data_IF_006180238895
#
_entry.id   IF_006180238895
#
_cell.length_a   1.000
_cell.length_b   1.000
_cell.length_c   1.000
_cell.angle_alpha   90.00
_cell.angle_beta   90.00
_cell.angle_gamma   90.00
#
_symmetry.space_group_name_H-M   'P 1'
#
loop_
_entity.id
_entity.type
_entity.pdbx_description
1 polymer ?
#
# COMPACT_ATOMS: atom_id res chain seq x y z
N UNK A 1 45.97 -29.83 -55.97
CA UNK A 1 45.83 -30.64 -54.71
C UNK A 1 44.34 -30.45 -54.42
N UNK A 2 43.79 -32.20 -54.54
CA UNK A 2 42.60 -32.51 -53.87
C UNK A 2 42.13 -32.59 -52.77
N UNK A 3 41.77 -31.55 -52.23
CA UNK A 3 41.64 -31.63 -50.40
C UNK A 3 40.57 -32.77 -50.02
N UNK A 4 41.07 -33.94 -49.73
CA UNK A 4 39.97 -34.87 -49.09
C UNK A 4 39.45 -34.51 -47.66
N UNK A 5 37.88 -33.85 -47.97
CA UNK A 5 37.36 -34.13 -46.44
C UNK A 5 37.13 -35.28 -46.11
N UNK A 6 38.14 -35.06 -44.65
CA UNK A 6 37.51 -35.95 -43.99
C UNK A 6 35.64 -35.95 -43.44
N UNK A 7 35.21 -37.12 -43.95
CA UNK A 7 33.62 -37.53 -43.57
C UNK A 7 33.31 -37.48 -42.56
N UNK A 8 34.09 -37.76 -41.40
CA UNK A 8 33.77 -38.01 -39.64
C UNK A 8 33.89 -36.38 -39.61
N UNK A 9 34.61 -35.44 -39.92
CA UNK A 9 34.73 -34.24 -39.66
C UNK A 9 33.55 -33.52 -40.51
N UNK A 10 33.26 -33.53 -41.94
CA UNK A 10 31.56 -33.29 -42.43
C UNK A 10 30.73 -33.73 -41.51
N UNK A 11 30.98 -34.82 -40.76
CA UNK A 11 29.16 -35.37 -40.56
C UNK A 11 29.26 -34.67 -39.21
N UNK A 12 30.12 -34.44 -38.17
CA UNK A 12 30.38 -33.82 -36.98
C UNK A 12 29.54 -32.24 -36.86
N UNK A 13 30.08 -31.36 -38.57
CA UNK A 13 29.82 -29.79 -38.66
C UNK A 13 28.34 -29.87 -39.18
N UNK A 14 27.73 -31.13 -39.80
CA UNK A 14 26.41 -30.72 -40.00
C UNK A 14 25.76 -31.07 -38.60
N UNK A 15 26.29 -32.32 -38.37
CA UNK A 15 25.26 -32.45 -36.45
C UNK A 15 25.30 -31.26 -35.70
N UNK A 16 26.25 -30.92 -35.82
CA UNK A 16 26.85 -29.49 -35.27
C UNK A 16 25.51 -28.50 -35.36
N UNK A 17 25.47 -28.36 -36.65
CA UNK A 17 24.91 -26.95 -37.03
C UNK A 17 23.43 -26.85 -37.25
N UNK A 18 22.86 -28.64 -36.97
CA UNK A 18 21.45 -29.09 -37.09
C UNK A 18 20.92 -28.93 -35.30
N UNK A 19 21.98 -28.96 -34.47
CA UNK A 19 21.86 -28.60 -33.38
C UNK A 19 21.95 -27.12 -32.96
N UNK A 20 22.82 -26.14 -33.23
CA UNK A 20 22.62 -24.84 -33.15
C UNK A 20 21.51 -24.30 -33.84
N UNK A 21 21.14 -24.82 -35.53
CA UNK A 21 19.73 -24.40 -35.48
C UNK A 21 18.40 -24.31 -34.34
N UNK A 22 18.53 -25.60 -34.48
CA UNK A 22 17.16 -26.08 -33.42
C UNK A 22 17.15 -25.28 -31.94
N UNK A 23 18.28 -25.35 -31.42
CA UNK A 23 18.53 -24.62 -30.05
C UNK A 23 18.16 -22.89 -30.56
N UNK A 24 18.68 -22.64 -31.49
CA UNK A 24 18.37 -21.05 -31.91
C UNK A 24 16.49 -20.72 -32.10
N UNK A 25 16.05 -21.89 -32.94
CA UNK A 25 14.49 -21.68 -32.65
C UNK A 25 13.54 -21.68 -32.32
N UNK A 26 14.25 -23.20 -30.84
CA UNK A 26 13.71 -23.25 -29.56
C UNK A 26 13.68 -22.06 -28.92
N UNK A 27 14.83 -21.25 -28.80
CA UNK A 27 15.35 -19.82 -27.83
C UNK A 27 14.34 -18.98 -28.68
N UNK A 28 14.41 -18.41 -29.70
CA UNK A 28 13.46 -17.78 -30.05
C UNK A 28 11.79 -17.93 -30.67
N UNK A 29 11.51 -19.07 -30.02
CA UNK A 29 9.77 -19.76 -29.97
C UNK A 29 9.68 -19.00 -28.48
N UNK A 30 10.63 -19.74 -27.68
CA UNK A 30 10.49 -19.05 -25.95
C UNK A 30 10.95 -17.44 -25.63
N UNK A 31 11.25 -16.74 -26.53
CA UNK A 31 11.40 -15.62 -26.44
C UNK A 31 9.76 -14.75 -26.85
N UNK A 32 9.75 -15.34 -27.75
CA UNK A 32 8.08 -15.23 -28.29
C UNK A 32 6.92 -14.88 -27.62
N UNK A 33 7.56 -16.64 -27.00
CA UNK A 33 5.97 -17.20 -26.19
C UNK A 33 6.24 -16.12 -24.81
N UNK A 34 7.31 -16.15 -23.93
CA UNK A 34 7.50 -14.99 -23.25
C UNK A 34 7.36 -13.16 -23.57
N UNK A 35 7.49 -12.87 -24.43
CA UNK A 35 7.16 -11.67 -24.95
C UNK A 35 5.65 -11.54 -25.12
N UNK A 36 4.61 -12.75 -25.87
CA UNK A 36 3.55 -12.67 -26.09
C UNK A 36 2.95 -12.96 -23.98
N UNK A 37 3.30 -13.57 -23.71
CA UNK A 37 2.32 -13.95 -22.27
C UNK A 37 3.06 -12.61 -21.77
N UNK A 38 3.95 -11.51 -21.56
CA UNK A 38 4.36 -10.44 -20.54
C UNK A 38 3.30 -9.59 -21.07
N UNK A 39 2.72 -9.26 -22.32
CA UNK A 39 1.89 -8.39 -23.30
C UNK A 39 2.68 -7.26 -23.09
N UNK A 40 2.09 -6.69 -23.79
CA UNK A 40 2.33 -5.61 -24.74
C UNK A 40 2.59 -4.09 -23.49
N UNK A 41 3.67 -3.51 -23.19
CA UNK A 41 3.70 -2.33 -22.39
C UNK A 41 1.83 -1.61 -22.16
N UNK A 42 1.44 -2.02 -21.46
CA UNK A 42 0.28 -1.16 -21.46
C UNK A 42 -0.28 -0.21 -21.24
N UNK A 43 1.15 0.68 -20.43
CA UNK A 43 1.18 1.91 -19.92
C UNK A 43 1.40 3.00 -21.15
N UNK A 44 1.98 2.07 -22.64
CA UNK A 44 1.89 3.44 -23.74
C UNK A 44 0.92 3.57 -24.28
N UNK A 45 -0.31 2.85 -23.98
CA UNK A 45 -1.60 2.38 -24.58
C UNK A 45 -2.22 3.61 -23.69
N UNK A 46 -2.47 3.84 -22.33
CA UNK A 46 -3.25 4.59 -21.69
C UNK A 46 -2.43 6.29 -21.96
N UNK A 47 -3.41 6.98 -21.93
CA UNK A 47 -3.30 8.61 -22.19
C UNK A 47 -2.51 9.28 -20.96
N UNK A 48 -2.67 8.46 -19.69
CA UNK A 48 -2.20 9.09 -18.38
C UNK A 48 -0.57 8.54 -18.46
N UNK A 49 -0.09 10.04 -17.98
CA UNK A 49 1.60 9.69 -17.82
C UNK A 49 1.71 10.36 -16.08
N UNK A 50 1.07 9.47 -15.51
CA UNK A 50 0.96 9.25 -13.74
C UNK A 50 2.19 8.92 -13.15
N UNK A 51 2.82 9.28 -12.81
CA UNK A 51 3.88 7.87 -12.01
C UNK A 51 2.98 6.91 -10.77
N UNK A 52 2.24 6.35 -11.08
CA UNK A 52 1.17 5.70 -10.36
C UNK A 52 1.77 4.79 -9.34
N UNK A 53 3.64 3.90 -9.50
CA UNK A 53 3.81 3.18 -8.61
C UNK A 53 3.99 3.93 -7.38
N UNK A 54 4.34 5.02 -7.18
CA UNK A 54 5.49 5.71 -5.91
C UNK A 54 4.30 6.06 -5.15
N UNK A 55 2.86 6.47 -5.12
CA UNK A 55 2.00 6.91 -4.60
C UNK A 55 0.86 6.77 -4.31
N UNK A 56 0.17 5.78 -4.66
CA UNK A 56 -0.99 4.74 -4.77
C UNK A 56 -0.95 3.59 -4.72
N UNK A 57 -0.65 2.81 -3.22
CA UNK A 57 -0.72 1.28 -3.50
C UNK A 57 -1.75 0.44 -2.30
N UNK A 58 -2.86 1.09 -2.12
CA UNK A 58 -3.33 0.56 -1.22
C UNK A 58 -3.47 -1.18 -1.12
N UNK A 59 -3.40 -1.66 -0.31
CA UNK A 59 -3.79 -3.08 -0.13
C UNK A 59 -5.04 -3.92 -1.02
N UNK A 60 -5.12 -4.70 -1.44
CA UNK A 60 -6.42 -5.42 -1.72
C UNK A 60 -6.18 -7.17 -1.52
N UNK A 61 -7.40 -7.72 -0.67
CA UNK A 61 -6.80 -8.99 -0.63
C UNK A 61 -8.31 -10.00 -0.98
N UNK A 62 -7.69 -10.92 -1.61
CA UNK A 62 -8.92 -11.12 -2.61
C UNK A 62 -9.34 -12.69 -2.21
N UNK A 63 -10.79 -12.89 -2.14
CA UNK A 63 -11.42 -14.17 -1.36
C UNK A 63 -12.41 -14.89 -2.52
N UNK A 64 -12.82 -16.28 -2.27
CA UNK A 64 -13.54 -16.58 -3.96
C UNK A 64 -12.87 -16.70 -5.08
N UNK A 65 -11.73 -16.91 -5.25
CA UNK A 65 -10.92 -17.10 -6.22
C UNK A 65 -11.16 -17.92 -7.57
N UNK A 66 -11.52 -19.33 -6.35
CA UNK A 66 -12.08 -20.79 -6.84
C UNK A 66 -13.27 -20.70 -7.06
N UNK A 67 -13.84 -19.62 -8.06
CA UNK A 67 -15.15 -19.74 -8.39
C UNK A 67 -15.35 -20.65 -9.28
N UNK A 68 -17.43 -21.24 -8.67
CA UNK A 68 -17.80 -22.28 -9.47
C UNK A 68 -18.03 -22.32 -10.62
N UNK A 69 -17.56 -21.31 -11.60
CA UNK A 69 -17.72 -21.02 -12.82
C UNK A 69 -16.48 -21.31 -13.66
N UNK A 70 -15.14 -20.76 -13.26
CA UNK A 70 -14.21 -20.63 -13.69
C UNK A 70 -13.24 -19.97 -12.68
N UNK A 71 -12.23 -20.50 -12.87
CA UNK A 71 -11.09 -20.09 -11.58
C UNK A 71 -10.45 -19.23 -12.07
N UNK A 72 -10.09 -18.12 -11.84
CA UNK A 72 -9.25 -16.72 -12.00
C UNK A 72 -7.54 -17.54 -12.09
N UNK A 73 -7.16 -17.30 -13.25
CA UNK A 73 -5.80 -17.59 -13.21
C UNK A 73 -4.67 -16.41 -12.29
N UNK A 74 -3.92 -16.56 -11.62
CA UNK A 74 -3.33 -15.62 -11.06
C UNK A 74 -2.71 -14.63 -11.73
N UNK A 75 -2.17 -14.39 -12.87
CA UNK A 75 -2.13 -13.21 -13.68
C UNK A 75 -2.90 -12.45 -14.10
N UNK A 76 -4.45 -13.10 -14.23
CA UNK A 76 -5.23 -12.78 -14.45
C UNK A 76 -5.83 -11.57 -13.24
N UNK A 77 -5.77 -12.32 -12.27
CA UNK A 77 -6.18 -11.50 -10.79
C UNK A 77 -5.07 -10.77 -10.61
N UNK A 78 -4.04 -10.34 -10.95
CA UNK A 78 -2.99 -9.42 -11.00
C UNK A 78 -2.95 -8.02 -11.86
N UNK A 79 -3.79 -8.65 -13.51
CA UNK A 79 -3.83 -7.47 -14.42
C UNK A 79 -5.73 -6.94 -13.41
N UNK A 80 -6.65 -7.77 -13.24
CA UNK A 80 -7.60 -7.08 -12.34
C UNK A 80 -7.31 -6.10 -11.10
N UNK A 81 -6.64 -6.87 -10.18
CA UNK A 81 -5.88 -5.88 -9.05
C UNK A 81 -5.25 -4.42 -9.52
N UNK A 82 -4.44 -4.62 -10.61
CA UNK A 82 -3.81 -3.62 -11.07
C UNK A 82 -4.69 -2.22 -11.69
N UNK A 83 -5.77 -2.68 -12.27
CA UNK A 83 -6.56 -1.96 -13.11
C UNK A 83 -7.54 -0.99 -12.35
N UNK A 84 -7.53 -2.29 -11.44
CA UNK A 84 -8.82 -1.77 -10.26
C UNK A 84 -8.20 -0.50 -9.14
N UNK A 85 -7.22 -0.62 -9.03
CA UNK A 85 -6.48 0.29 -8.07
C UNK A 85 -6.12 1.59 -8.53
N UNK A 86 -5.77 1.14 -9.73
CA UNK A 86 -5.31 2.57 -10.94
C UNK A 86 -6.52 2.95 -11.39
N UNK A 87 -7.97 2.74 -11.32
CA UNK A 87 -9.16 3.42 -11.53
C UNK A 87 -9.29 4.15 -10.27
N UNK A 88 -8.80 3.52 -8.66
CA UNK A 88 -9.09 4.43 -7.87
C UNK A 88 -8.42 5.78 -7.68
N UNK A 89 -7.55 5.26 -8.25
CA UNK A 89 -6.35 6.63 -7.91
C UNK A 89 -6.75 7.77 -8.89
N UNK A 90 -7.14 7.28 -10.40
CA UNK A 90 -7.53 7.79 -11.40
C UNK A 90 -8.78 8.84 -10.78
N UNK A 91 -9.74 7.97 -10.07
CA UNK A 91 -10.53 8.91 -9.23
C UNK A 91 -10.09 9.65 -8.68
N UNK A 92 -9.60 9.68 -7.66
CA UNK A 92 -9.00 10.39 -6.86
C UNK A 92 -8.24 12.09 -7.13
N UNK A 93 -8.04 11.81 -8.40
CA UNK A 93 -6.92 12.49 -9.33
C UNK A 93 -8.26 13.23 -9.78
N UNK A 94 -9.29 13.02 -10.28
CA UNK A 94 -9.91 13.97 -11.39
C UNK A 94 -10.92 14.44 -10.32
N UNK A 95 -11.14 14.14 -9.01
CA UNK A 95 -11.72 14.88 -8.49
C UNK A 95 -11.38 15.78 -7.91
N UNK A 96 -10.10 16.11 -7.45
CA UNK A 96 -8.77 16.70 -7.17
C UNK A 96 -8.83 17.85 -7.60
N UNK A 97 -8.87 17.91 -9.39
CA UNK A 97 -8.56 18.54 -10.32
C UNK A 97 -9.53 19.14 -10.91
N UNK A 98 -10.99 18.18 -11.01
CA UNK A 98 -12.24 18.41 -11.55
C UNK A 98 -11.77 18.29 -12.89
N UNK A 99 -11.14 17.23 -13.36
CA UNK A 99 -10.81 17.04 -14.84
C UNK A 99 -10.80 15.57 -15.14
N UNK A 100 -11.71 15.17 -16.55
CA UNK A 100 -11.66 14.19 -16.93
C UNK A 100 -10.65 13.00 -17.38
N UNK A 101 -9.89 13.25 -17.42
CA UNK A 101 -8.30 12.67 -17.58
C UNK A 101 -7.99 11.90 -17.09
N UNK A 102 -7.87 10.76 -17.67
CA UNK A 102 -7.55 9.23 -17.72
C UNK A 102 -8.90 8.67 -17.21
N UNK A 103 -9.86 9.19 -17.14
CA UNK A 103 -11.20 8.43 -16.36
C UNK A 103 -11.57 7.56 -17.63
N UNK A 104 -11.32 7.71 -19.09
CA UNK A 104 -11.92 6.59 -19.97
C UNK A 104 -11.01 5.61 -20.28
N UNK A 105 -9.75 6.12 -19.67
CA UNK A 105 -8.80 4.51 -19.54
C UNK A 105 -9.23 3.40 -18.65
N UNK A 106 -10.08 3.51 -17.69
CA UNK A 106 -10.43 3.20 -16.35
C UNK A 106 -11.62 2.72 -16.35
N UNK A 107 -12.53 3.57 -16.62
CA UNK A 107 -14.13 3.53 -16.50
C UNK A 107 -14.93 3.34 -17.99
N UNK A 108 -15.97 2.99 -17.91
CA UNK A 108 -16.38 2.52 -19.19
C UNK A 108 -18.15 2.51 -18.96
N UNK A 109 -19.01 3.50 -19.90
CA UNK A 109 -20.86 3.22 -19.70
C UNK A 109 -20.71 3.67 -18.77
N UNK A 110 -21.60 3.46 -17.78
CA UNK A 110 -22.31 4.34 -16.45
C UNK A 110 -21.44 4.31 -15.97
N UNK A 111 -20.88 3.95 -15.37
CA UNK A 111 -19.70 4.45 -14.52
C UNK A 111 -18.97 5.47 -14.54
N UNK A 112 -18.50 5.71 -15.97
CA UNK A 112 -17.64 6.63 -16.74
C UNK A 112 -18.55 7.90 -16.68
N UNK A 113 -19.85 7.73 -17.05
CA UNK A 113 -20.92 8.99 -17.75
C UNK A 113 -21.39 9.48 -15.67
N UNK A 114 -21.41 8.43 -14.65
CA UNK A 114 -21.85 9.24 -13.47
C UNK A 114 -20.29 9.91 -13.00
N UNK A 115 -19.43 9.39 -12.94
CA UNK A 115 -18.17 10.58 -12.47
C UNK A 115 -17.96 12.26 -13.64
N UNK A 116 -18.19 12.05 -14.69
CA UNK A 116 -18.45 13.19 -15.67
C UNK A 116 -19.44 13.96 -15.04
N UNK A 117 -20.41 13.33 -14.52
CA UNK A 117 -22.31 14.43 -14.30
C UNK A 117 -21.37 14.75 -12.82
N UNK A 118 -20.88 13.80 -11.66
CA UNK A 118 -20.27 14.26 -10.27
C UNK A 118 -19.02 15.26 -10.77
N UNK A 119 -18.38 15.20 -11.62
CA UNK A 119 -17.14 16.26 -12.04
C UNK A 119 -17.82 18.19 -12.47
N UNK A 120 -18.63 17.79 -13.42
CA UNK A 120 -19.66 18.87 -13.91
C UNK A 120 -20.01 19.48 -12.46
N UNK A 121 -21.12 18.61 -11.91
CA UNK A 121 -21.77 19.01 -10.41
C UNK A 121 -20.56 19.68 -10.17
N UNK A 122 -19.21 19.30 -9.60
CA UNK A 122 -18.36 20.01 -8.33
C UNK A 122 -17.99 21.26 -9.23
N UNK A 123 -17.72 21.04 -10.45
CA UNK A 123 -16.82 22.65 -11.13
C UNK A 123 -18.49 23.52 -10.91
N UNK A 124 -19.65 23.37 -11.02
CA UNK A 124 -20.78 23.85 -10.94
C UNK A 124 -20.77 25.10 -9.43
N UNK A 125 -20.26 23.90 -8.21
CA UNK A 125 -20.31 24.04 -6.73
C UNK A 125 -18.86 24.68 -6.69
N UNK A 126 -18.38 24.94 -7.27
CA UNK A 126 -16.82 25.36 -6.87
C UNK A 126 -16.76 24.13 -5.68
N UNK A 127 -16.73 22.84 -5.67
CA UNK A 127 -15.71 21.89 -4.99
C UNK A 127 -14.90 21.65 -5.42
N UNK A 128 -14.16 20.84 -4.43
CA UNK A 128 -13.21 20.03 -5.16
C UNK A 128 -13.07 18.74 -3.86
N UNK A 129 -11.95 17.84 -4.23
CA UNK A 129 -12.04 17.07 -3.34
C UNK A 129 -10.74 16.30 -2.85
N UNK A 130 -9.59 15.98 -1.44
CA UNK A 130 -8.73 15.13 -1.16
C UNK A 130 -9.38 13.77 -0.94
N UNK A 131 -8.48 13.18 -1.65
CA UNK A 131 -9.34 11.67 -1.04
C UNK A 131 -8.54 10.58 -1.52
N UNK A 132 -8.31 9.52 -0.73
CA UNK A 132 -7.47 7.91 -0.73
C UNK A 132 -8.53 7.18 0.39
N UNK A 133 -7.95 5.92 -0.68
CA UNK A 133 -8.19 4.44 0.33
C UNK A 133 -7.12 4.42 0.62
N UNK A 134 -7.42 3.14 1.92
CA UNK A 134 -6.21 2.29 2.15
C UNK A 134 -6.29 1.40 2.42
N UNK A 135 -7.54 0.51 2.67
CA UNK A 135 -7.61 -1.17 2.26
C UNK A 135 -8.45 -1.14 1.43
N UNK A 136 -8.83 -2.34 0.68
CA UNK A 136 -9.49 -3.24 -0.09
C UNK A 136 -9.62 -4.73 0.35
N UNK A 137 -10.57 -5.57 0.06
CA UNK A 137 -11.08 -6.45 0.55
C UNK A 137 -12.03 -7.30 -0.46
N UNK A 138 -11.97 -7.73 -1.58
CA UNK A 138 -12.23 -8.09 -3.11
C UNK A 138 -12.94 -9.87 -2.91
N UNK A 139 -14.44 -9.96 -2.49
CA UNK A 139 -14.80 -11.16 -2.53
C UNK A 139 -15.06 -11.22 -4.29
N UNK A 140 -14.49 -12.27 -4.88
CA UNK A 140 -15.46 -12.75 -6.07
C UNK A 140 -16.80 -13.30 -5.86
N UNK A 141 -17.67 -12.95 -7.03
CA UNK A 141 -18.99 -12.85 -6.97
C UNK A 141 -19.18 -13.85 -8.43
N UNK A 142 -18.63 -13.80 -9.41
CA UNK A 142 -18.82 -14.12 -10.59
C UNK A 142 -17.41 -13.69 -11.54
N UNK A 143 -16.77 -14.31 -12.33
CA UNK A 143 -15.84 -14.59 -13.60
C UNK A 143 -16.43 -15.53 -14.51
N UNK A 144 -16.67 -14.57 -15.83
CA UNK A 144 -17.34 -15.02 -17.19
C UNK A 144 -16.35 -16.09 -17.57
N UNK A 145 -17.17 -17.36 -18.16
CA UNK A 145 -16.57 -18.15 -19.30
C UNK A 145 -15.57 -17.98 -20.39
N UNK A 146 -15.78 -16.60 -20.83
CA UNK A 146 -15.09 -15.71 -21.85
C UNK A 146 -13.76 -15.27 -21.25
N UNK A 147 -13.88 -15.05 -19.84
CA UNK A 147 -12.72 -14.32 -19.57
C UNK A 147 -13.14 -13.05 -19.61
N UNK A 148 -13.78 -12.25 -19.91
CA UNK A 148 -14.12 -10.83 -20.48
C UNK A 148 -15.27 -9.88 -19.38
N UNK A 149 -15.05 -10.73 -18.19
CA UNK A 149 -16.21 -9.93 -17.08
C UNK A 149 -15.91 -10.34 -15.67
N UNK A 150 -15.95 -9.93 -15.01
CA UNK A 150 -15.84 -9.96 -13.46
C UNK A 150 -16.52 -9.47 -12.92
N UNK A 151 -16.96 -9.69 -11.38
CA UNK A 151 -18.04 -9.36 -10.75
C UNK A 151 -17.80 -9.78 -9.21
N UNK A 152 -17.86 -8.71 -8.32
CA UNK A 152 -16.77 -8.94 -6.94
C UNK A 152 -17.92 -7.80 -5.82
N UNK A 153 -17.24 -7.94 -4.99
CA UNK A 153 -17.21 -7.42 -3.30
C UNK A 153 -16.63 -6.75 -3.00
N UNK A 154 -16.33 -5.26 -3.12
CA UNK A 154 -15.04 -4.59 -1.83
C UNK A 154 -15.63 -4.20 -1.20
N UNK A 155 -15.42 -4.96 0.12
CA UNK A 155 -16.00 -4.90 1.73
C UNK A 155 -15.13 -4.37 2.24
N UNK A 156 -15.86 -3.59 3.31
CA UNK A 156 -15.21 -2.61 4.32
C UNK A 156 -13.56 -2.06 3.42
N UNK A 157 -14.26 -1.05 2.52
CA UNK A 157 -12.92 -0.18 1.75
C UNK A 157 -13.05 0.83 2.98
N UNK A 158 -11.80 1.52 3.57
CA UNK A 158 -11.31 2.78 4.45
C UNK A 158 -10.86 3.60 3.60
N UNK A 159 -11.96 4.80 3.38
CA UNK A 159 -11.89 6.12 2.52
C UNK A 159 -11.77 7.11 3.52
N UNK A 160 -10.42 7.96 3.66
CA UNK A 160 -10.34 8.87 3.89
C UNK A 160 -10.53 10.47 2.78
N UNK A 161 -12.09 11.45 2.97
CA UNK A 161 -12.29 12.46 2.27
C UNK A 161 -11.75 13.86 3.15
N UNK A 162 -11.62 14.82 2.39
CA UNK A 162 -11.87 16.02 2.31
C UNK A 162 -12.55 16.95 1.34
N UNK A 163 -13.23 17.93 1.66
CA UNK A 163 -14.34 18.57 0.98
C UNK A 163 -14.11 19.74 0.98
N UNK A 164 -13.86 20.45 -0.17
CA UNK A 164 -13.39 22.19 -0.59
C UNK A 164 -14.59 22.84 -0.87
N UNK A 165 -14.79 24.14 -0.92
CA UNK A 165 -15.40 24.96 -1.63
C UNK A 165 -14.35 25.85 -1.59
N UNK A 166 -13.54 25.95 -3.15
CA UNK A 166 -12.80 27.24 -3.46
C UNK A 166 -11.52 26.92 -2.31
N UNK A 167 -11.18 27.97 -1.17
CA UNK A 167 -10.18 27.05 -0.37
C UNK A 167 -10.65 26.99 1.05
N UNK A 168 -11.51 26.98 1.30
CA UNK A 168 -12.81 26.44 2.51
C UNK A 168 -13.02 25.28 2.55
N UNK A 169 -12.66 24.57 3.50
CA UNK A 169 -12.47 23.02 4.12
C UNK A 169 -14.26 22.86 4.40
N UNK A 170 -14.85 22.37 3.72
CA UNK A 170 -16.33 22.28 4.08
C UNK A 170 -16.59 20.61 5.13
N UNK A 171 -15.71 20.30 4.82
CA UNK A 171 -16.10 18.66 5.56
C UNK A 171 -15.04 17.52 5.54
N UNK A 172 -15.02 17.18 6.71
CA UNK A 172 -13.77 16.10 6.66
C UNK A 172 -14.26 14.82 7.44
N UNK A 173 -14.15 13.87 6.80
CA UNK A 173 -14.28 12.16 7.17
C UNK A 173 -13.57 11.04 6.77
N UNK A 174 -13.43 10.17 7.59
CA UNK A 174 -12.67 8.80 7.68
C UNK A 174 -14.17 8.09 7.36
N UNK A 175 -14.46 7.36 6.19
CA UNK A 175 -15.26 6.41 6.20
C UNK A 175 -15.21 4.86 5.87
N UNK A 176 -16.09 3.83 6.20
CA UNK A 176 -15.87 2.96 5.72
C UNK A 176 -16.91 1.98 4.92
N UNK A 177 -16.64 1.92 4.04
CA UNK A 177 -18.12 1.86 2.46
C UNK A 177 -17.56 0.27 2.05
N UNK A 178 -18.83 -0.30 1.77
CA UNK A 178 -18.56 -1.41 0.51
C UNK A 178 -18.47 -1.19 -0.89
N UNK A 179 -18.44 -1.91 -1.47
CA UNK A 179 -19.05 -1.72 -3.01
C UNK A 179 -19.57 -2.91 -3.84
N UNK A 180 -20.53 -3.20 -4.51
CA UNK A 180 -20.32 -3.96 -6.06
C UNK A 180 -20.00 -3.54 -6.67
N UNK A 181 -19.15 -3.86 -7.43
CA UNK A 181 -18.39 -4.13 -8.67
C UNK A 181 -18.05 -5.17 -9.72
N UNK A 182 -18.33 -4.26 -10.94
CA UNK A 182 -18.20 -4.71 -12.15
C UNK A 182 -17.23 -4.28 -13.33
N UNK A 183 -15.96 -5.17 -13.78
CA UNK A 183 -15.35 -4.47 -14.56
C UNK A 183 -15.24 -5.34 -15.62
N UNK A 184 -15.04 -5.02 -17.25
CA UNK A 184 -15.30 -5.75 -18.12
C UNK A 184 -13.68 -5.41 -19.09
N UNK A 185 -13.42 -6.67 -19.97
CA UNK A 185 -12.38 -6.42 -20.36
C UNK A 185 -12.00 -5.69 -21.88
N UNK A 186 -11.79 -4.09 -21.85
CA UNK A 186 -11.92 -4.11 -23.03
C UNK A 186 -10.47 -3.04 -23.99
N UNK A 187 -9.94 -3.55 -25.13
CA UNK A 187 -9.05 -3.33 -25.41
C UNK A 187 -7.59 -3.76 -24.93
N UNK A 188 -8.28 -4.95 -24.21
CA UNK A 188 -7.02 -5.32 -23.08
C UNK A 188 -6.85 -4.78 -21.95
N UNK A 189 -7.64 -4.18 -21.32
CA UNK A 189 -7.71 -3.20 -20.09
C UNK A 189 -9.20 -3.72 -19.43
N UNK A 190 -9.00 -3.80 -18.03
CA UNK A 190 -9.95 -3.79 -17.00
C UNK A 190 -10.85 -2.71 -16.82
N UNK A 191 -11.74 -2.14 -17.25
CA UNK A 191 -12.51 -1.03 -16.80
C UNK A 191 -13.77 -0.90 -15.83
N UNK A 192 -13.75 -0.19 -14.83
CA UNK A 192 -15.10 -0.56 -14.07
C UNK A 192 -15.85 0.18 -14.86
N UNK A 193 -17.30 -0.95 -15.49
CA UNK A 193 -18.55 -1.07 -15.54
C UNK A 193 -19.61 -0.56 -14.79
N UNK A 194 -19.46 -0.54 -13.18
CA UNK A 194 -20.10 -0.54 -12.45
C UNK A 194 -19.62 -0.57 -11.18
N UNK A 195 -19.63 0.50 -10.10
CA UNK A 195 -19.40 0.94 -8.84
C UNK A 195 -20.45 1.45 -7.96
N UNK A 196 -21.06 0.54 -7.19
CA UNK A 196 -22.37 0.75 -6.88
C UNK A 196 -21.86 0.61 -4.97
N UNK A 197 -22.03 1.55 -4.30
CA UNK A 197 -21.98 1.61 -2.66
C UNK A 197 -23.39 0.77 -2.41
N UNK A 198 -22.99 -0.25 -1.34
CA UNK A 198 -23.66 -1.19 -0.62
C UNK A 198 -23.76 -0.51 0.83
N UNK A 199 -25.07 -0.66 1.34
CA UNK A 199 -25.11 0.28 2.64
C UNK A 199 -24.54 -0.60 3.36
N UNK A 200 -23.81 -0.51 4.36
CA UNK A 200 -23.22 -1.57 5.71
C UNK A 200 -23.85 -1.44 6.22
N UNK A 201 -24.83 -2.39 7.34
CA UNK A 201 -25.44 -2.72 8.62
C UNK A 201 -24.07 -2.05 9.52
N UNK A 202 -24.56 -0.94 10.05
CA UNK A 202 -23.30 -0.65 11.05
C UNK A 202 -23.08 -1.66 11.98
N UNK A 203 -21.59 -2.74 12.39
CA UNK A 203 -21.52 -3.41 13.12
C UNK A 203 -20.83 -2.41 13.91
N UNK A 204 -21.42 -2.12 15.19
CA UNK A 204 -20.86 -1.52 16.09
C UNK A 204 -19.81 -2.41 16.53
N UNK A 205 -18.62 -2.71 16.83
CA UNK A 205 -17.49 -3.81 17.62
C UNK A 205 -17.52 -2.58 18.66
N UNK A 206 -18.27 -3.38 19.82
CA UNK A 206 -17.70 -2.80 21.44
C UNK A 206 -16.31 -2.87 21.40
N UNK A 207 -15.45 -2.06 21.80
CA UNK A 207 -13.95 -2.44 21.61
C UNK A 207 -13.99 -2.16 23.48
N UNK A 208 -13.64 -3.38 24.06
CA UNK A 208 -13.35 -3.96 24.89
C UNK A 208 -12.72 -2.66 25.98
N UNK A 209 -13.50 -2.47 27.36
CA UNK A 209 -13.21 -1.18 28.49
C UNK A 209 -11.93 -1.39 28.86
N UNK A 210 -11.05 -0.67 28.38
CA UNK A 210 -9.83 -0.59 28.97
C UNK A 210 -9.78 0.09 29.73
N UNK A 211 -9.08 -0.26 31.13
CA UNK A 211 -9.13 0.85 32.64
C UNK A 211 -8.59 2.50 32.43
N UNK A 212 -9.85 2.91 31.70
CA UNK A 212 -9.35 4.24 31.55
C UNK A 212 -8.64 5.11 32.25
N UNK A 213 -9.25 5.05 34.13
CA UNK A 213 -8.69 6.01 34.80
C UNK A 213 -7.36 5.58 35.65
N UNK A 214 -6.74 4.20 35.29
CA UNK A 214 -5.25 3.70 35.42
C UNK A 214 -4.48 4.34 34.26
N UNK A 215 -4.70 4.19 33.55
CA UNK A 215 -3.95 4.90 32.13
C UNK A 215 -4.10 6.62 31.96
N UNK A 216 -5.40 7.04 32.57
CA UNK A 216 -5.09 8.53 32.88
C UNK A 216 -4.34 9.02 34.39
N UNK A 217 -4.14 7.73 35.18
CA UNK A 217 -3.39 8.38 36.44
C UNK A 217 -1.94 7.94 36.07
N UNK A 218 -1.63 7.56 34.97
CA UNK A 218 -0.04 7.17 35.08
C UNK A 218 0.33 8.30 33.70
N UNK A 219 -0.87 9.05 32.86
CA UNK A 219 -0.57 10.19 32.04
C UNK A 219 -0.64 11.60 33.18
N UNK A 220 -1.30 11.76 34.03
CA UNK A 220 -0.97 13.16 35.06
C UNK A 220 0.34 12.67 35.77
N UNK A 221 0.48 11.56 36.07
CA UNK A 221 1.97 11.46 36.72
C UNK A 221 3.37 11.36 35.93
N UNK A 222 3.08 11.52 35.06
CA UNK A 222 4.21 11.44 33.76
C UNK A 222 4.89 12.68 34.25
N UNK A 223 6.44 12.66 34.52
CA UNK A 223 7.61 13.22 34.42
C UNK A 223 8.71 12.91 33.19
N UNK A 224 8.85 13.33 32.17
CA UNK A 224 9.40 12.68 31.07
C UNK A 224 10.33 13.53 30.36
N UNK A 225 11.02 13.15 29.88
CA UNK A 225 12.10 14.32 28.36
C UNK A 225 12.28 13.39 27.05
N UNK A 226 12.26 14.05 26.35
CA UNK A 226 12.43 13.54 24.86
C UNK A 226 14.04 13.44 24.90
N UNK A 227 14.15 11.50 24.58
CA UNK A 227 15.10 11.03 24.24
C UNK A 227 16.10 10.73 23.12
N UNK A 228 17.18 10.96 23.12
CA UNK A 228 18.39 10.64 21.74
C UNK A 228 19.59 10.56 22.52
N UNK A 229 20.13 9.35 22.02
CA UNK A 229 21.22 8.36 22.84
C UNK A 229 22.43 9.90 22.09
N UNK A 230 23.30 10.58 23.28
CA UNK A 230 24.16 11.80 22.99
C UNK A 230 24.90 11.63 22.32
N UNK A 231 25.42 10.38 21.60
CA UNK A 231 26.62 10.19 19.82
C UNK A 231 26.05 10.50 19.11
N UNK A 232 24.35 9.51 19.09
CA UNK A 232 23.75 9.28 17.67
C UNK A 232 22.52 10.09 17.99
N UNK A 233 22.61 11.33 18.13
CA UNK A 233 21.00 12.14 18.92
C UNK A 233 20.17 12.26 17.43
N UNK A 234 20.51 11.94 16.25
CA UNK A 234 18.90 11.22 15.57
C UNK A 234 19.02 10.10 14.31
N UNK A 235 19.71 9.54 15.05
CA UNK A 235 20.01 8.11 14.49
C UNK A 235 19.76 7.38 15.39
N UNK A 236 19.14 7.38 16.39
CA UNK A 236 18.81 6.28 17.92
C UNK A 236 19.09 4.52 17.06
N UNK A 237 18.23 4.32 16.25
CA UNK A 237 18.17 3.12 15.48
C UNK A 237 19.18 3.04 14.25
N UNK A 238 20.25 3.89 14.16
CA UNK A 238 20.75 3.23 12.82
C UNK A 238 21.94 2.25 13.34
N UNK A 239 23.14 2.89 12.52
CA UNK A 239 24.61 1.80 12.30
C UNK A 239 25.10 2.16 13.72
N UNK A 240 25.36 2.98 14.63
CA UNK A 240 25.62 2.84 15.97
C UNK A 240 24.92 2.77 16.71
N UNK A 241 23.64 1.72 16.84
CA UNK A 241 22.94 1.44 17.87
C UNK A 241 23.68 1.30 18.98
N UNK A 242 23.81 0.89 20.32
CA UNK A 242 23.86 0.93 20.66
C UNK A 242 23.36 0.32 22.59
N UNK A 243 22.75 -0.59 22.51
CA UNK A 243 21.53 -0.95 23.67
C UNK A 243 22.66 -0.46 25.30
N UNK A 244 23.79 -1.04 25.21
CA UNK A 244 24.39 -0.72 26.43
C UNK A 244 24.38 0.55 26.67
N UNK A 245 24.81 1.58 25.66
CA UNK A 245 24.66 3.05 26.16
C UNK A 245 23.47 3.85 26.55
N UNK A 246 22.28 3.23 25.86
CA UNK A 246 20.73 3.39 26.03
C UNK A 246 20.35 2.80 27.50
N UNK A 247 20.96 1.85 27.78
CA UNK A 247 20.46 1.16 28.97
C UNK A 247 20.93 1.75 29.94
N UNK A 248 22.22 2.84 30.02
CA UNK A 248 23.06 3.52 31.21
C UNK A 248 22.07 4.53 31.17
N UNK A 249 22.09 4.96 29.98
CA UNK A 249 21.10 7.06 29.52
C UNK A 249 19.80 6.34 30.38
N UNK A 250 18.96 5.32 30.43
CA UNK A 250 17.50 5.08 31.03
C UNK A 250 17.53 4.78 32.77
N UNK A 251 18.76 4.14 33.05
CA UNK A 251 19.43 4.24 34.62
C UNK A 251 18.80 5.70 35.35
N UNK A 252 20.27 6.48 34.11
CA UNK A 252 20.23 8.02 34.79
C UNK A 252 19.10 8.75 34.47
N UNK A 253 17.72 8.74 33.55
CA UNK A 253 16.94 9.35 33.66
C UNK A 253 16.24 8.46 34.73
N UNK A 254 16.38 7.25 35.10
CA UNK A 254 15.52 7.26 36.15
C UNK A 254 15.81 7.34 37.81
N UNK A 255 16.93 7.35 37.51
CA UNK A 255 17.75 7.99 38.90
C UNK A 255 17.92 9.50 39.25
N UNK A 256 17.34 10.16 37.80
CA UNK A 256 17.07 11.88 38.25
C UNK A 256 15.32 11.82 38.71
N UNK A 257 14.69 10.89 39.21
CA UNK A 257 13.56 11.22 39.44
C UNK A 257 12.52 11.22 38.35
N UNK A 258 12.68 10.98 36.85
CA UNK A 258 11.72 10.53 35.94
C UNK A 258 11.32 9.01 35.59
N UNK A 259 10.20 9.33 35.11
CA UNK A 259 9.10 8.01 34.67
C UNK A 259 8.77 8.03 33.12
N UNK A 260 9.16 8.73 32.17
CA UNK A 260 9.08 8.81 31.09
C UNK A 260 9.83 8.97 30.50
N UNK A 261 9.52 8.51 29.32
CA UNK A 261 11.10 8.98 27.74
C UNK A 261 9.86 9.00 26.46
N UNK A 262 10.40 10.09 25.56
CA UNK A 262 9.74 10.21 24.23
C UNK A 262 10.74 9.93 23.35
N UNK A 263 10.36 8.54 23.14
CA UNK A 263 11.11 8.43 21.49
C UNK A 263 10.63 8.69 20.33
N UNK A 264 11.57 8.51 19.10
CA UNK A 264 11.38 8.81 17.49
C UNK A 264 11.69 8.06 17.00
N UNK A 265 10.48 7.64 16.06
CA UNK A 265 10.59 6.96 14.88
C UNK A 265 10.58 7.75 13.87
N UNK A 266 12.14 7.53 12.58
CA UNK A 266 12.02 8.32 11.55
C UNK A 266 11.29 7.65 10.25
N UNK A 267 10.08 7.75 9.49
CA UNK A 267 9.74 7.55 8.69
C UNK A 267 10.54 7.06 7.27
N UNK A 268 11.54 7.79 7.12
CA UNK A 268 12.26 7.26 5.92
C UNK A 268 13.68 6.10 6.59
N UNK A 269 14.05 5.96 7.53
CA UNK A 269 14.85 4.91 8.25
C UNK A 269 14.31 3.78 8.72
N UNK A 270 12.77 3.89 9.00
CA UNK A 270 12.37 2.65 9.39
C UNK A 270 11.98 1.72 8.33
N UNK A 271 11.79 2.84 6.82
CA UNK A 271 11.73 1.72 5.23
C UNK A 271 10.31 2.42 4.84
N UNK A 272 9.83 3.73 5.36
CA UNK A 272 8.41 4.04 4.52
C UNK A 272 7.19 3.15 5.02
N UNK A 273 6.80 3.16 3.77
CA UNK A 273 5.02 2.44 4.12
C UNK A 273 5.56 0.75 3.89
N UNK A 274 6.82 0.62 3.61
CA UNK A 274 7.39 -1.04 3.92
C UNK A 274 8.81 -0.76 5.00
N UNK A 275 7.95 -1.35 6.47
CA UNK A 275 8.30 -1.17 7.74
C UNK A 275 9.53 -2.30 7.48
N UNK A 276 11.01 -2.18 7.99
CA UNK A 276 12.01 -3.10 8.13
C UNK A 276 12.19 -3.58 9.31
N UNK A 277 11.99 -4.60 9.16
CA UNK A 277 11.54 -5.40 10.73
C UNK A 277 13.22 -5.58 11.33
N UNK A 278 14.44 -5.49 11.05
CA UNK A 278 15.28 -4.79 11.59
C UNK A 278 15.43 -3.88 12.07
N UNK A 279 14.56 -3.01 11.80
CA UNK A 279 14.26 -1.75 12.36
C UNK A 279 13.29 -1.97 13.65
N UNK A 280 12.26 -2.71 13.72
CA UNK A 280 11.20 -3.49 14.47
C UNK A 280 11.77 -4.00 15.49
N UNK A 281 12.77 -4.85 15.31
CA UNK A 281 13.76 -5.49 16.66
C UNK A 281 14.55 -4.42 17.13
N UNK A 282 14.91 -3.45 16.75
CA UNK A 282 15.82 -2.61 17.71
C UNK A 282 14.74 -1.99 18.44
N UNK A 283 13.32 -1.48 17.79
CA UNK A 283 12.41 -0.55 18.64
C UNK A 283 12.38 -1.38 19.67
N UNK A 284 11.74 -2.86 19.60
CA UNK A 284 11.28 -3.37 20.74
C UNK A 284 12.61 -3.55 21.94
N UNK A 285 13.73 -3.92 21.23
CA UNK A 285 14.74 -3.72 22.13
C UNK A 285 15.11 -2.67 22.95
N UNK A 286 14.67 -1.65 22.65
CA UNK A 286 14.54 0.17 23.17
C UNK A 286 13.27 0.21 24.03
N UNK A 287 12.67 -1.01 23.65
CA UNK A 287 10.92 -0.72 24.73
C UNK A 287 11.26 -2.00 25.70
N UNK A 288 11.89 -2.90 25.51
CA UNK A 288 12.36 -3.72 26.70
C UNK A 288 13.26 -3.39 27.16
N UNK A 289 13.97 -2.37 27.20
CA UNK A 289 15.22 -1.98 28.26
C UNK A 289 14.92 -0.20 29.01
N UNK A 290 13.42 0.05 28.41
CA UNK A 290 12.87 1.03 28.95
C UNK A 290 11.64 0.07 30.30
N UNK A 291 11.15 -0.95 30.08
CA UNK A 291 10.65 -1.47 30.97
C UNK A 291 11.22 -1.66 32.26
N UNK A 292 12.91 -2.62 31.62
CA UNK A 292 13.90 -2.62 32.49
C UNK A 292 14.00 -1.78 33.90
N UNK A 293 14.21 -0.30 33.56
CA UNK A 293 14.08 0.87 33.87
C UNK A 293 13.28 1.51 34.60
N UNK A 294 12.13 0.95 34.27
CA UNK A 294 10.98 1.64 34.93
C UNK A 294 10.02 3.07 34.41
N UNK A 295 10.48 2.82 32.88
CA UNK A 295 10.59 3.80 32.15
C UNK A 295 9.05 3.57 31.23
N UNK A 296 7.97 4.83 31.59
CA UNK A 296 6.97 4.68 30.23
C UNK A 296 7.47 5.34 29.12
N UNK A 297 6.99 4.92 27.68
CA UNK A 297 7.10 5.36 26.53
C UNK A 297 6.23 5.66 26.20
N UNK A 298 6.59 7.28 25.27
CA UNK A 298 5.34 7.75 24.71
C UNK A 298 6.48 7.39 23.00
N UNK A 299 5.74 7.16 22.17
CA UNK A 299 6.47 6.56 21.02
C UNK A 299 6.03 7.53 19.96
N UNK A 300 6.77 8.86 19.22
CA UNK A 300 6.49 9.62 17.83
C UNK A 300 6.55 8.63 16.58
N UNK A 301 5.44 8.32 15.95
CA UNK A 301 5.90 7.61 14.45
C UNK A 301 6.07 8.39 13.15
N UNK A 302 6.16 9.03 13.39
CA UNK A 302 6.43 10.00 12.24
C UNK A 302 7.60 11.27 12.53
N UNK A 303 8.83 10.90 13.13
CA UNK A 303 9.66 11.89 13.02
C UNK A 303 10.66 12.30 11.81
N UNK A 304 10.87 13.72 11.43
CA UNK A 304 11.10 14.62 10.37
C UNK A 304 10.76 14.26 9.09
N UNK A 305 8.92 13.28 9.54
CA UNK A 305 7.83 13.54 8.44
C UNK A 305 7.80 14.85 8.67
N UNK A 306 6.98 15.60 6.72
CA UNK A 306 6.59 16.58 7.03
C UNK A 306 5.13 16.76 5.65
N UNK A 307 4.81 15.61 5.37
CA UNK A 307 3.73 15.63 3.93
C UNK A 307 2.77 14.95 4.31
N UNK A 308 1.85 15.67 5.18
CA UNK A 308 0.67 15.03 5.50
C UNK A 308 -0.51 15.12 4.90
N UNK A 309 -0.70 15.24 3.31
CA UNK A 309 -1.03 15.55 2.19
C UNK A 309 -2.17 14.44 2.38
N UNK A 310 -3.42 14.00 2.40
CA UNK A 310 -4.63 13.31 2.05
C UNK A 310 -3.62 12.04 1.02
N UNK A 311 -3.43 12.73 0.45
CA UNK A 311 -3.05 11.77 -1.21
C UNK A 311 -2.01 10.80 -0.40
N UNK A 312 -1.19 11.43 0.64
CA UNK A 312 0.07 10.34 0.38
C UNK A 312 -0.69 9.42 2.24
N UNK A 313 -1.86 9.35 3.16
CA UNK A 313 -2.22 9.02 4.24
C UNK A 313 -1.93 7.28 3.99
N UNK A 314 -2.42 6.71 2.42
CA UNK A 314 -2.13 5.04 2.36
C UNK A 314 -0.87 5.14 2.77
N UNK A 315 0.25 5.59 2.56
CA UNK A 315 1.68 5.19 2.47
C UNK A 315 2.34 5.48 4.16
N UNK A 316 1.83 6.34 4.56
CA UNK A 316 1.36 6.80 6.15
C UNK A 316 0.93 6.06 7.14
N UNK A 317 -0.60 5.45 7.14
CA UNK A 317 -0.80 4.65 7.37
C UNK A 317 -0.57 3.04 7.32
N UNK A 318 -0.30 2.60 6.45
CA UNK A 318 0.63 1.46 6.35
C UNK A 318 1.70 1.37 7.30
N UNK A 319 2.69 2.69 7.36
CA UNK A 319 3.76 2.90 8.37
C UNK A 319 3.60 2.50 9.59
N UNK A 320 2.04 3.62 10.17
CA UNK A 320 1.78 3.35 11.50
C UNK A 320 1.32 2.22 11.82
N UNK A 321 0.13 1.57 11.23
CA UNK A 321 -0.04 -0.27 11.12
C UNK A 321 0.96 -0.95 11.73
N UNK A 322 2.15 -0.91 11.00
CA UNK A 322 3.04 -1.94 10.74
C UNK A 322 3.58 -1.65 12.33
N UNK A 323 3.89 -0.34 12.57
CA UNK A 323 4.67 -0.18 13.96
C UNK A 323 3.48 -0.73 15.08
N UNK A 324 2.71 0.41 15.21
CA UNK A 324 1.29 0.21 16.15
C UNK A 324 1.41 -1.44 16.44
N UNK A 325 1.05 -2.59 15.64
CA UNK A 325 0.73 -3.86 15.03
C UNK A 325 2.04 -4.56 16.12
N UNK A 326 3.30 -4.29 15.80
CA UNK A 326 4.38 -5.10 16.06
C UNK A 326 4.34 -4.19 18.01
N UNK A 327 4.26 -3.56 18.32
CA UNK A 327 4.37 -3.22 19.68
C UNK A 327 3.00 -2.45 20.40
N UNK A 328 1.98 -2.70 19.99
CA UNK A 328 0.81 -1.82 20.86
C UNK A 328 0.70 -2.60 22.44
N UNK A 329 1.13 -3.66 22.38
CA UNK A 329 0.95 -4.85 23.65
C UNK A 329 1.99 -4.50 24.04
N UNK A 330 2.96 -3.43 24.13
CA UNK A 330 4.25 -3.91 24.94
C UNK A 330 4.16 -3.06 26.62
N UNK A 331 4.55 -3.67 26.90
CA UNK A 331 4.26 -3.29 29.02
C UNK A 331 4.31 -1.95 28.97
N UNK A 332 5.89 -1.04 28.61
CA UNK A 332 6.30 0.02 28.84
C UNK A 332 5.79 0.92 27.82
N UNK A 333 5.08 0.83 26.64
CA UNK A 333 4.30 1.93 25.62
C UNK A 333 2.84 2.24 26.26
N UNK A 334 3.22 3.63 26.37
CA UNK A 334 2.37 4.11 27.14
C UNK A 334 1.21 5.34 26.48
N UNK A 335 1.69 5.44 25.30
CA UNK A 335 0.95 6.33 24.48
C UNK A 335 1.99 6.67 23.06
N UNK A 336 0.93 6.71 22.13
CA UNK A 336 1.68 7.47 20.47
C UNK A 336 1.50 8.73 20.46
N UNK A 337 2.73 9.62 19.29
CA UNK A 337 2.87 10.93 19.33
C UNK A 337 2.61 10.92 17.39
#
# INVERSE_FOLDING_TARGET
MAFKLNKTLYRTVIIASFIAVNALIISGIGSAWVFLNTGADRTSMLHLEVPMDEVYRPEIAWSNVDNPGRPIEEQTLGEITNDYLNAWHVRNIAFKKNDYYGIKDFYTDSARVRLYDNIDLNLKNNNWYKRTTLKHNGAIDFYSVDGTMVVFKDHNVVEYQEIYTGEELLYKEKDTTSYHVMMLLEDGFWRIRHLKEIENSRDTTTLAARDIDAELKKIENLKGINYYPKDTPWDTFGKRFDATVINEDFKIIHDMGLNGIRIFVQYEDFGKSTVKKDKIALLVKVLDLAEENKLDVILTLFDFYGDYDVSNWTLTNRHAEAIVHAVKDHPALLAWD
#
